data_IF_263789820228
#
_entry.id   IF_263789820228
#
_cell.length_a   1.000
_cell.length_b   1.000
_cell.length_c   1.000
_cell.angle_alpha   90.00
_cell.angle_beta   90.00
_cell.angle_gamma   90.00
#
_symmetry.space_group_name_H-M   'P 1'
#
loop_
_entity.id
_entity.type
_entity.pdbx_description
1 polymer ?
#
# COMPACT_ATOMS: atom_id res chain seq x y z
N UNK A 1 -76.84 -31.91 -34.36
CA UNK A 1 -75.47 -32.11 -34.75
C UNK A 1 -74.49 -30.68 -33.65
N UNK A 2 -73.61 -31.83 -32.89
CA UNK A 2 -72.23 -31.12 -32.82
C UNK A 2 -72.18 -29.91 -31.70
N UNK A 3 -72.40 -30.26 -30.52
CA UNK A 3 -71.86 -29.41 -29.30
C UNK A 3 -70.33 -29.44 -29.22
N UNK A 4 -69.92 -28.00 -29.45
CA UNK A 4 -68.66 -27.81 -29.42
C UNK A 4 -67.91 -27.45 -28.31
N UNK A 5 -67.42 -27.96 -27.33
CA UNK A 5 -66.70 -27.19 -26.22
C UNK A 5 -65.33 -26.82 -26.35
N UNK A 6 -65.30 -25.42 -25.92
CA UNK A 6 -64.72 -24.70 -25.47
C UNK A 6 -63.27 -24.76 -24.87
N UNK A 7 -62.02 -25.14 -25.42
CA UNK A 7 -60.77 -25.18 -24.69
C UNK A 7 -60.23 -23.58 -24.02
N UNK A 8 -60.24 -23.94 -23.17
CA UNK A 8 -59.33 -22.33 -22.58
C UNK A 8 -57.85 -22.90 -22.66
N UNK A 9 -56.78 -22.44 -23.47
CA UNK A 9 -55.42 -22.31 -23.57
C UNK A 9 -54.95 -21.29 -22.41
N UNK A 10 -54.32 -21.43 -21.53
CA UNK A 10 -53.48 -20.94 -21.19
C UNK A 10 -52.54 -20.22 -21.37
N UNK A 11 -52.04 -18.79 -21.91
CA UNK A 11 -51.06 -18.24 -22.53
C UNK A 11 -50.11 -18.35 -21.12
N UNK A 12 -48.92 -18.67 -21.35
CA UNK A 12 -48.30 -18.85 -20.89
C UNK A 12 -46.78 -17.59 -21.29
N UNK A 13 -46.62 -16.99 -20.36
CA UNK A 13 -46.05 -15.55 -20.76
C UNK A 13 -44.37 -16.27 -20.37
N UNK A 14 -43.36 -15.92 -21.12
CA UNK A 14 -42.20 -16.16 -20.77
C UNK A 14 -41.53 -15.08 -20.51
N UNK A 15 -41.20 -15.06 -18.84
CA UNK A 15 -40.48 -13.99 -18.37
C UNK A 15 -38.55 -14.32 -18.72
N UNK A 16 -38.65 -13.33 -19.95
CA UNK A 16 -36.78 -13.41 -20.15
C UNK A 16 -35.93 -12.70 -19.22
N UNK A 17 -35.57 -13.29 -17.86
CA UNK A 17 -34.53 -12.51 -17.30
C UNK A 17 -33.37 -12.58 -17.78
N UNK A 18 -33.20 -11.51 -18.32
CA UNK A 18 -31.79 -10.48 -19.12
C UNK A 18 -31.05 -10.48 -17.45
N UNK A 19 -29.95 -11.37 -17.72
CA UNK A 19 -28.98 -11.06 -16.66
C UNK A 19 -28.30 -9.61 -16.83
N UNK A 20 -27.73 -8.60 -15.44
CA UNK A 20 -27.46 -7.73 -15.49
C UNK A 20 -25.96 -8.26 -16.55
N UNK A 21 -25.53 -7.62 -17.68
CA UNK A 21 -23.88 -7.34 -18.22
C UNK A 21 -23.39 -6.89 -17.14
N UNK A 22 -22.06 -7.51 -16.63
CA UNK A 22 -21.01 -6.74 -15.79
C UNK A 22 -20.65 -5.25 -16.31
N UNK A 23 -20.82 -4.65 -15.68
CA UNK A 23 -19.88 -3.18 -16.03
C UNK A 23 -18.63 -3.44 -16.39
N UNK A 24 -18.07 -2.94 -17.91
CA UNK A 24 -16.85 -3.28 -17.73
C UNK A 24 -16.66 -1.66 -16.93
N UNK A 25 -15.21 -1.94 -15.55
CA UNK A 25 -14.66 -1.23 -14.98
C UNK A 25 -14.28 0.21 -16.06
N UNK A 26 -14.43 1.41 -16.24
CA UNK A 26 -13.70 2.25 -16.69
C UNK A 26 -12.47 2.28 -16.51
N UNK A 27 -11.87 2.63 -17.57
CA UNK A 27 -10.24 2.97 -17.43
C UNK A 27 -10.51 3.77 -16.14
N UNK A 28 -8.95 3.35 -15.46
CA UNK A 28 -8.83 3.73 -14.03
C UNK A 28 -8.40 5.35 -14.58
N UNK A 29 -8.70 6.45 -13.88
CA UNK A 29 -9.07 7.69 -14.20
C UNK A 29 -7.65 8.01 -14.66
N UNK A 30 -7.07 9.29 -15.30
CA UNK A 30 -5.78 9.40 -15.75
C UNK A 30 -5.79 10.28 -14.42
N UNK A 31 -4.97 9.89 -13.22
CA UNK A 31 -4.48 10.15 -11.70
C UNK A 31 -3.66 10.17 -11.90
N UNK A 32 -2.81 11.26 -11.59
CA UNK A 32 -1.36 11.78 -11.53
C UNK A 32 -0.67 11.28 -10.54
N UNK A 33 0.26 10.11 -10.53
CA UNK A 33 0.90 9.76 -9.01
C UNK A 33 1.81 10.55 -8.78
N UNK A 34 1.33 11.10 -6.94
CA UNK A 34 1.72 11.35 -6.09
C UNK A 34 2.72 10.41 -5.52
N UNK A 35 4.32 10.72 -6.08
CA UNK A 35 5.47 9.91 -5.34
C UNK A 35 5.79 10.04 -4.20
N UNK A 36 5.39 11.02 -3.44
CA UNK A 36 5.40 11.18 -1.97
C UNK A 36 4.49 10.81 -1.32
N UNK A 37 3.31 10.52 -1.95
CA UNK A 37 2.38 10.31 -0.73
C UNK A 37 2.07 8.66 -0.48
N UNK A 38 1.93 8.53 1.14
CA UNK A 38 1.76 6.88 1.57
C UNK A 38 0.37 7.02 2.34
N UNK A 39 -0.16 6.30 2.29
CA UNK A 39 -1.73 5.89 2.72
C UNK A 39 -1.53 5.27 4.01
N UNK A 40 -1.40 6.04 5.28
CA UNK A 40 -1.22 5.25 6.70
C UNK A 40 -2.56 4.73 7.13
N UNK A 41 -2.78 3.46 7.61
CA UNK A 41 -3.87 2.83 7.66
C UNK A 41 -4.61 2.73 6.78
N UNK A 42 -4.28 2.36 5.42
CA UNK A 42 -5.20 2.82 4.26
C UNK A 42 -6.37 1.58 4.77
N UNK A 43 -5.90 0.21 5.05
CA UNK A 43 -7.10 -0.09 5.44
C UNK A 43 -8.23 0.34 6.31
N UNK A 44 -8.10 1.67 7.50
CA UNK A 44 -9.71 2.02 8.01
C UNK A 44 -10.29 3.00 6.79
N UNK A 45 -9.84 3.07 4.98
CA UNK A 45 -11.05 3.66 4.54
C UNK A 45 -11.83 3.13 3.94
N UNK A 46 -13.18 3.70 3.15
CA UNK A 46 -14.47 2.95 2.72
C UNK A 46 -14.11 2.01 1.50
N UNK A 47 -13.04 2.40 0.78
CA UNK A 47 -12.73 1.42 0.15
C UNK A 47 -10.98 1.29 0.10
N UNK A 48 -10.14 0.52 0.50
CA UNK A 48 -8.80 0.39 0.73
C UNK A 48 -8.42 0.40 -0.30
N UNK A 49 -7.36 0.82 -0.39
CA UNK A 49 -6.28 1.03 -1.84
C UNK A 49 -6.68 1.37 -3.09
N UNK A 50 -8.11 1.07 -3.10
CA UNK A 50 -8.89 2.31 -4.52
C UNK A 50 -9.30 4.09 -4.06
N UNK A 51 -9.22 4.00 -2.82
CA UNK A 51 -9.48 5.60 -2.51
C UNK A 51 -7.90 5.85 -2.43
N UNK A 52 -6.79 5.29 -2.17
CA UNK A 52 -5.42 6.13 -2.45
C UNK A 52 -5.13 6.16 -3.83
N UNK A 53 -5.66 5.07 -4.74
CA UNK A 53 -4.86 5.01 -6.07
C UNK A 53 -6.22 6.06 -7.29
N UNK A 54 -7.18 6.78 -6.45
CA UNK A 54 -8.11 7.27 -7.11
C UNK A 54 -7.30 8.76 -6.67
N UNK A 55 -6.79 8.92 -5.60
CA UNK A 55 -5.89 10.37 -5.06
C UNK A 55 -4.51 10.39 -5.62
N UNK A 56 -4.39 9.35 -6.27
CA UNK A 56 -2.62 9.40 -6.93
C UNK A 56 -1.72 8.74 -6.07
N UNK A 57 -1.90 7.88 -4.59
CA UNK A 57 -0.72 7.88 -3.88
C UNK A 57 -0.24 6.56 -4.49
N UNK A 58 1.21 6.60 -4.27
CA UNK A 58 1.79 5.37 -4.83
C UNK A 58 2.57 4.39 -3.73
N UNK A 59 2.07 4.56 -2.73
CA UNK A 59 2.54 3.72 -1.19
C UNK A 59 0.94 3.69 -0.36
N UNK A 60 1.29 2.28 0.37
CA UNK A 60 -0.01 2.26 1.05
C UNK A 60 0.50 1.58 2.35
N UNK A 61 -0.12 1.67 3.39
CA UNK A 61 -0.24 0.26 4.69
C UNK A 61 -1.06 -0.18 4.74
N UNK A 62 -0.64 -2.05 4.70
CA UNK A 62 -1.66 -2.84 5.70
C UNK A 62 -0.96 -3.23 6.75
N UNK A 63 -1.79 -3.28 7.44
CA UNK A 63 -1.63 -4.16 9.16
C UNK A 63 -2.23 -5.48 8.83
N UNK A 64 -1.71 -6.71 9.06
CA UNK A 64 -2.08 -7.65 8.71
C UNK A 64 -1.69 -8.25 10.63
N UNK A 65 -2.60 -9.06 10.47
CA UNK A 65 -3.05 -10.16 11.20
C UNK A 65 -2.98 -11.87 11.12
N UNK A 66 -2.16 -12.50 10.78
CA UNK A 66 -1.67 -14.11 10.88
C UNK A 66 -3.30 -14.68 11.52
N UNK A 67 -3.99 -15.35 11.21
CA UNK A 67 -4.86 -16.25 11.86
C UNK A 67 -5.27 -17.48 10.57
N UNK A 68 -4.93 -18.41 11.13
CA UNK A 68 -4.97 -20.16 10.41
C UNK A 68 -3.72 -19.55 9.33
N UNK A 69 -4.74 -20.32 7.84
CA UNK A 69 -4.28 -19.76 6.43
C UNK A 69 -4.43 -19.04 6.19
N UNK A 70 -5.40 -17.53 6.69
CA UNK A 70 -5.64 -16.21 6.14
C UNK A 70 -4.61 -15.51 6.90
N UNK A 71 -4.53 -14.13 5.78
CA UNK A 71 -3.62 -12.92 6.06
C UNK A 71 -4.44 -11.96 6.49
N UNK A 72 -5.32 -11.77 7.71
CA UNK A 72 -6.39 -10.90 7.92
C UNK A 72 -5.61 -9.56 8.01
N UNK A 73 -6.66 -8.28 7.77
CA UNK A 73 -6.41 -7.16 7.92
C UNK A 73 -7.04 -5.98 9.06
N UNK A 74 -5.90 -5.84 9.62
CA UNK A 74 -6.50 -4.91 10.90
C UNK A 74 -5.01 -4.77 11.83
N UNK A 75 -4.93 -3.75 12.69
CA UNK A 75 -4.49 -3.51 13.75
C UNK A 75 -4.45 -4.37 14.91
N UNK A 76 -5.90 -4.47 15.64
CA UNK A 76 -6.05 -5.27 16.62
C UNK A 76 -6.91 -6.58 16.41
N UNK A 77 -7.25 -7.91 17.58
CA UNK A 77 -7.90 -8.84 17.02
C UNK A 77 -9.52 -8.85 16.70
N UNK A 78 -9.73 -7.73 17.75
CA UNK A 78 -11.24 -7.05 17.60
C UNK A 78 -11.75 -6.36 16.44
N UNK A 79 -10.76 -6.00 15.59
CA UNK A 79 -11.11 -5.18 14.34
C UNK A 79 -11.36 -6.79 13.12
N UNK A 80 -10.44 -7.92 13.35
CA UNK A 80 -10.63 -8.72 12.16
C UNK A 80 -12.05 -9.42 11.61
N UNK A 81 -11.76 -9.33 10.25
CA UNK A 81 -13.01 -9.65 9.40
C UNK A 81 -12.57 -10.69 8.72
N UNK A 82 -13.39 -11.70 8.80
CA UNK A 82 -12.66 -12.97 7.77
C UNK A 82 -12.94 -12.73 6.04
N UNK A 83 -14.02 -11.70 5.57
CA UNK A 83 -13.59 -11.73 4.33
C UNK A 83 -12.71 -10.01 3.74
N UNK A 84 -11.82 -9.64 5.00
CA UNK A 84 -10.97 -8.76 5.02
C UNK A 84 -9.54 -9.36 4.90
N UNK A 85 -9.06 -10.04 3.88
CA UNK A 85 -7.55 -10.26 3.75
C UNK A 85 -7.12 -9.81 3.00
N UNK A 86 -5.45 -9.55 2.60
CA UNK A 86 -4.75 -9.01 2.28
C UNK A 86 -4.97 -9.52 0.64
N UNK A 87 -5.13 -10.08 0.50
CA UNK A 87 -5.68 -10.52 -1.40
C UNK A 87 -7.19 -9.87 -1.86
N UNK A 88 -8.11 -9.89 -0.67
CA UNK A 88 -9.30 -9.51 -1.20
C UNK A 88 -8.92 -7.71 -1.23
N UNK A 89 -8.70 -7.11 -0.10
CA UNK A 89 -8.24 -5.61 -0.13
C UNK A 89 -6.86 -5.14 -1.21
N UNK A 90 -5.69 -5.43 -1.21
CA UNK A 90 -4.82 -5.36 -1.90
C UNK A 90 -4.28 -5.82 -2.90
N UNK A 91 -4.28 -7.26 -2.83
CA UNK A 91 -3.32 -7.95 -4.35
C UNK A 91 -4.58 -8.66 -5.30
N UNK A 92 -5.61 -8.90 -5.12
CA UNK A 92 -6.46 -9.02 -6.18
C UNK A 92 -6.83 -7.30 -7.00
N UNK A 93 -7.45 -6.60 -6.30
CA UNK A 93 -7.60 -5.21 -6.94
C UNK A 93 -6.24 -4.18 -7.83
N UNK A 94 -5.25 -4.53 -7.57
CA UNK A 94 -3.68 -4.60 -7.92
C UNK A 94 -3.97 -5.21 -9.11
N UNK A 95 -3.87 -6.56 -9.19
CA UNK A 95 -3.93 -7.16 -10.05
C UNK A 95 -4.82 -6.93 -11.42
N UNK A 96 -6.17 -6.22 -11.12
CA UNK A 96 -7.45 -5.92 -11.81
C UNK A 96 -6.71 -4.61 -12.39
N UNK A 97 -6.32 -3.76 -11.72
CA UNK A 97 -5.85 -2.48 -12.27
C UNK A 97 -4.71 -2.24 -13.11
N UNK A 98 -3.47 -3.70 -12.97
CA UNK A 98 -2.61 -3.80 -13.13
C UNK A 98 -3.01 -4.22 -14.96
N UNK A 99 -3.75 -5.33 -15.06
CA UNK A 99 -4.49 -5.83 -16.27
C UNK A 99 -4.93 -4.58 -16.80
N UNK A 100 -6.44 -3.67 -16.36
CA UNK A 100 -6.48 -2.86 -16.71
C UNK A 100 -6.05 -1.86 -17.79
N UNK A 101 -4.61 -1.59 -16.76
CA UNK A 101 -3.22 -0.55 -17.05
C UNK A 101 -2.33 -1.01 -18.00
N UNK A 102 -2.39 -1.84 -18.41
CA UNK A 102 -1.74 -2.55 -19.70
C UNK A 102 -0.42 -3.20 -19.06
N UNK A 103 -0.40 -3.28 -18.07
CA UNK A 103 0.76 -3.53 -16.68
C UNK A 103 1.98 -2.60 -16.30
N UNK A 104 0.70 -1.32 -16.00
CA UNK A 104 1.58 -0.53 -15.11
C UNK A 104 -0.06 -0.08 -14.35
N UNK A 105 0.36 0.57 -12.69
CA UNK A 105 -0.57 0.74 -11.70
C UNK A 105 -0.71 1.89 -12.16
N UNK A 106 -0.17 3.15 -12.63
CA UNK A 106 -0.02 3.84 -13.09
C UNK A 106 -0.12 3.99 -14.71
N UNK A 107 -0.87 3.98 -15.58
CA UNK A 107 -0.72 3.81 -17.07
C UNK A 107 0.18 5.08 -17.82
N UNK A 108 0.74 4.95 -18.32
CA UNK A 108 1.37 6.43 -18.72
C UNK A 108 2.74 7.11 -17.92
N UNK A 109 2.62 6.47 -17.02
CA UNK A 109 3.84 7.00 -16.08
C UNK A 109 4.88 6.11 -15.36
N UNK A 110 6.10 6.23 -15.37
CA UNK A 110 7.21 5.56 -14.93
C UNK A 110 7.58 5.81 -13.43
N UNK A 111 5.97 4.69 -12.43
CA UNK A 111 6.58 5.09 -11.45
C UNK A 111 5.80 3.71 -10.27
N UNK A 112 6.39 3.21 -9.53
CA UNK A 112 6.54 2.16 -8.82
C UNK A 112 5.29 2.24 -7.53
N UNK A 113 4.53 1.43 -7.46
CA UNK A 113 3.94 1.23 -6.39
C UNK A 113 4.17 0.62 -5.23
N UNK A 114 4.41 1.21 -3.68
CA UNK A 114 4.77 0.57 -2.92
C UNK A 114 3.35 -0.41 -1.81
N UNK A 115 3.48 -1.79 -1.45
CA UNK A 115 2.66 -2.12 -0.33
C UNK A 115 3.41 -2.44 0.55
N UNK A 116 3.25 -1.36 1.51
CA UNK A 116 3.94 -1.75 3.47
C UNK A 116 3.01 -2.35 4.11
N UNK A 117 3.43 -4.05 4.60
CA UNK A 117 3.15 -5.05 5.37
C UNK A 117 3.38 -5.21 6.78
N UNK A 118 2.41 -4.45 7.20
CA UNK A 118 2.60 -4.14 9.33
C UNK A 118 2.53 -5.57 9.21
N UNK A 119 3.12 -6.16 10.09
CA UNK A 119 3.10 -7.40 10.81
C UNK A 119 2.80 -7.18 12.67
N UNK A 120 1.52 -7.01 13.14
CA UNK A 120 0.93 -7.09 14.27
C UNK A 120 1.50 -8.00 15.38
N UNK A 121 1.76 -8.95 14.92
CA UNK A 121 2.15 -10.36 15.22
C UNK A 121 3.53 -11.31 15.02
N UNK A 122 4.49 -11.80 15.86
CA UNK A 122 5.53 -12.50 15.18
C UNK A 122 5.40 -13.08 14.13
N UNK A 123 5.44 -12.81 12.82
CA UNK A 123 6.09 -12.53 11.56
C UNK A 123 6.34 -13.98 10.84
N UNK A 124 7.05 -14.76 11.60
CA UNK A 124 7.68 -15.79 10.25
C UNK A 124 6.45 -16.42 10.23
N UNK A 125 5.89 -17.77 10.67
CA UNK A 125 4.73 -18.24 10.09
C UNK A 125 3.75 -17.08 9.10
N UNK A 126 3.45 -16.13 9.80
CA UNK A 126 2.53 -14.80 8.69
C UNK A 126 3.39 -14.73 6.80
N UNK A 127 4.74 -14.49 7.41
CA UNK A 127 5.39 -14.03 6.32
C UNK A 127 5.44 -15.75 5.07
N UNK A 128 5.46 -16.36 5.91
CA UNK A 128 5.80 -17.90 5.06
C UNK A 128 4.29 -17.48 4.46
N UNK A 129 3.41 -17.78 4.95
CA UNK A 129 2.23 -17.73 4.29
C UNK A 129 1.61 -16.13 3.08
N UNK A 130 2.20 -15.17 3.28
CA UNK A 130 2.67 -14.25 2.53
C UNK A 130 3.51 -14.43 1.48
N UNK A 131 4.56 -15.22 1.72
CA UNK A 131 5.84 -15.35 0.34
C UNK A 131 5.31 -16.68 -0.42
N UNK A 132 4.02 -17.69 0.10
CA UNK A 132 3.12 -18.63 -0.56
C UNK A 132 2.29 -18.03 -1.43
N UNK A 133 1.41 -16.67 -1.07
CA UNK A 133 0.46 -16.24 -1.63
C UNK A 133 1.03 -15.33 -2.66
N UNK A 134 2.26 -14.36 -2.45
CA UNK A 134 2.63 -13.76 -3.47
C UNK A 134 3.38 -14.48 -4.35
N UNK A 135 4.29 -16.23 -4.40
CA UNK A 135 4.11 -16.91 -5.32
C UNK A 135 2.97 -17.74 -6.04
N UNK A 136 1.71 -17.65 -6.01
CA UNK A 136 0.58 -17.58 -6.60
C UNK A 136 0.89 -17.58 -7.93
N UNK A 137 0.89 -18.08 -9.07
CA UNK A 137 0.74 -17.94 -10.36
C UNK A 137 -0.19 -16.93 -11.02
N UNK A 138 -1.86 -16.14 -10.03
CA UNK A 138 -2.70 -15.32 -10.23
C UNK A 138 -1.63 -13.99 -10.02
N UNK A 139 -0.92 -14.03 -9.13
CA UNK A 139 -0.20 -12.94 -8.94
C UNK A 139 1.36 -12.59 -9.88
N UNK A 140 1.12 -13.19 -10.56
CA UNK A 140 2.42 -13.10 -11.68
C UNK A 140 2.92 -12.19 -12.35
N UNK A 141 4.10 -11.69 -11.85
CA UNK A 141 4.64 -10.65 -12.49
C UNK A 141 4.26 -9.23 -11.58
N UNK A 142 3.46 -9.36 -10.97
CA UNK A 142 2.91 -8.27 -9.93
C UNK A 142 4.02 -7.30 -9.48
N UNK A 143 4.99 -8.46 -8.35
CA UNK A 143 5.98 -7.82 -7.37
C UNK A 143 7.51 -7.65 -7.92
N UNK A 144 8.28 -6.85 -7.40
CA UNK A 144 9.61 -6.62 -7.54
C UNK A 144 10.00 -7.98 -6.89
N UNK A 145 10.98 -8.65 -7.83
CA UNK A 145 11.50 -9.99 -7.02
C UNK A 145 12.96 -9.92 -6.85
N UNK A 146 13.62 -10.79 -5.80
CA UNK A 146 14.77 -10.48 -5.74
C UNK A 146 15.60 -11.85 -5.87
N UNK A 147 16.19 -12.34 -6.66
CA UNK A 147 17.05 -13.90 -6.78
C UNK A 147 18.07 -13.78 -6.73
N UNK A 148 18.99 -14.32 -6.21
CA UNK A 148 20.54 -14.43 -6.42
C UNK A 148 21.25 -13.29 -6.19
N UNK A 149 20.99 -12.26 -6.09
CA UNK A 149 21.94 -10.83 -6.16
C UNK A 149 21.43 -9.98 -6.84
N UNK A 150 20.24 -10.45 -7.75
CA UNK A 150 19.12 -9.56 -8.60
C UNK A 150 18.39 -9.15 -8.08
N UNK A 151 17.84 -7.75 -8.17
CA UNK A 151 16.62 -7.37 -8.39
C UNK A 151 15.96 -7.21 -9.46
N UNK A 152 14.69 -7.10 -9.52
CA UNK A 152 14.12 -7.52 -11.16
C UNK A 152 12.60 -6.50 -10.73
N UNK A 153 12.47 -5.26 -11.17
CA UNK A 153 11.28 -4.08 -10.67
C UNK A 153 10.35 -4.93 -11.36
N UNK A 154 9.07 -4.73 -10.29
CA UNK A 154 8.19 -5.03 -10.59
C UNK A 154 6.90 -3.90 -10.76
N UNK A 155 5.58 -3.80 -11.02
CA UNK A 155 4.88 -2.77 -10.79
C UNK A 155 4.62 -2.50 -9.23
N UNK A 156 4.48 -3.70 -8.13
CA UNK A 156 4.29 -3.45 -6.85
C UNK A 156 5.86 -3.67 -5.82
N UNK A 157 6.30 -3.21 -4.73
CA UNK A 157 7.50 -3.25 -4.01
C UNK A 157 6.70 -3.59 -2.62
N UNK A 158 6.72 -5.17 -2.32
CA UNK A 158 6.50 -5.26 -1.16
C UNK A 158 7.47 -5.04 0.03
N UNK A 159 7.16 -4.31 1.10
CA UNK A 159 8.28 -3.81 1.95
C UNK A 159 7.37 -4.23 3.40
N UNK A 160 8.01 -5.03 4.25
CA UNK A 160 7.83 -5.78 5.73
C UNK A 160 8.14 -4.47 6.19
N UNK A 161 7.04 -4.11 7.67
CA UNK A 161 7.43 -4.11 8.59
C UNK A 161 6.49 -4.51 9.57
N UNK A 162 6.38 -3.90 10.71
CA UNK A 162 6.33 -4.37 12.28
C UNK A 162 7.13 -5.70 12.91
N UNK A 163 6.37 -6.31 13.57
CA UNK A 163 7.11 -8.03 14.44
C UNK A 163 7.81 -8.80 12.91
N UNK A 164 8.54 -8.04 11.85
CA UNK A 164 9.13 -9.24 10.74
C UNK A 164 10.13 -9.79 11.53
N UNK A 165 10.30 -10.66 10.28
CA UNK A 165 11.10 -12.17 10.42
C UNK A 165 12.26 -12.33 9.79
N UNK A 166 13.25 -10.64 10.32
CA UNK A 166 14.46 -9.80 9.57
C UNK A 166 15.35 -10.93 9.13
N UNK A 167 16.09 -11.97 9.81
CA UNK A 167 16.94 -12.75 9.29
C UNK A 167 16.45 -14.05 8.77
N UNK A 168 15.18 -14.43 8.93
CA UNK A 168 14.59 -15.59 8.08
C UNK A 168 14.33 -14.50 6.53
N UNK A 169 14.24 -13.69 6.50
CA UNK A 169 14.24 -12.75 5.21
C UNK A 169 15.25 -12.45 4.56
N UNK A 170 16.28 -11.97 5.29
CA UNK A 170 17.94 -12.27 4.75
C UNK A 170 18.23 -13.07 4.34
N UNK A 171 18.00 -14.56 5.01
CA UNK A 171 18.49 -15.36 4.89
C UNK A 171 18.09 -15.90 3.19
N UNK A 172 17.13 -15.59 3.02
CA UNK A 172 16.91 -16.26 1.18
C UNK A 172 17.01 -15.61 -0.26
N UNK A 173 17.76 -16.18 -0.72
CA UNK A 173 18.41 -15.95 -1.98
C UNK A 173 17.28 -15.44 -3.33
N UNK A 174 15.80 -15.98 -3.03
CA UNK A 174 14.88 -15.75 -3.78
C UNK A 174 13.85 -15.37 -2.95
N UNK A 175 12.88 -14.29 -3.15
CA UNK A 175 12.14 -13.41 -2.00
C UNK A 175 11.77 -12.32 -3.14
N UNK A 176 9.97 -11.97 -2.81
CA UNK A 176 9.29 -11.22 -3.22
C UNK A 176 8.81 -9.87 -2.52
N UNK A 177 9.84 -10.13 -1.00
CA UNK A 177 9.61 -8.99 0.12
C UNK A 177 10.93 -9.06 0.33
N UNK A 178 10.69 -7.25 0.71
CA UNK A 178 11.37 -6.49 0.85
C UNK A 178 11.64 -5.96 2.80
N UNK A 179 12.52 -4.97 3.05
CA UNK A 179 12.67 -5.14 4.68
C UNK A 179 12.56 -3.43 4.60
N UNK A 180 11.63 -2.91 6.11
CA UNK A 180 11.71 -1.42 6.17
C UNK A 180 12.89 -1.67 7.07
N UNK A 181 13.49 -0.85 7.28
CA UNK A 181 14.78 -0.05 8.39
C UNK A 181 14.35 0.60 9.41
N UNK A 182 15.21 0.93 10.61
CA UNK A 182 15.25 2.54 11.16
C UNK A 182 15.92 2.61 10.99
N UNK A 183 16.18 4.23 11.52
CA UNK A 183 16.28 5.50 11.17
C UNK A 183 17.90 5.23 12.07
N UNK A 184 17.93 4.59 13.84
CA UNK A 184 18.96 4.20 14.26
C UNK A 184 19.90 3.62 14.25
N UNK A 185 19.76 2.93 12.73
CA UNK A 185 20.85 1.62 12.44
C UNK A 185 20.44 1.09 11.01
N UNK A 186 19.92 0.80 10.03
CA UNK A 186 19.82 0.49 9.13
C UNK A 186 19.97 1.80 7.67
N UNK A 187 20.64 2.57 8.47
CA UNK A 187 20.56 3.75 7.23
C UNK A 187 22.48 3.17 6.41
N UNK A 188 22.66 2.97 4.89
CA UNK A 188 23.73 2.19 4.64
C UNK A 188 23.74 0.69 4.92
N UNK A 189 22.53 0.06 5.13
CA UNK A 189 22.01 -1.25 4.93
C UNK A 189 21.94 -1.54 3.51
N UNK A 190 22.33 -2.61 2.89
CA UNK A 190 21.98 -3.37 1.29
C UNK A 190 20.98 -2.88 1.05
N UNK A 191 20.35 -2.06 -0.05
CA UNK A 191 19.18 -1.57 -0.22
C UNK A 191 18.40 -2.35 -1.56
N UNK A 192 19.25 -3.95 -1.42
CA UNK A 192 18.11 -4.65 -2.66
C UNK A 192 17.59 -5.80 -0.99
N UNK A 193 18.17 -5.72 0.13
CA UNK A 193 17.27 -5.84 1.05
C UNK A 193 16.19 -5.05 2.02
N UNK A 194 16.97 -3.92 2.43
CA UNK A 194 16.43 -2.81 2.87
C UNK A 194 16.14 -1.29 2.12
N UNK A 195 15.34 -0.96 1.13
CA UNK A 195 15.27 -0.23 0.38
C UNK A 195 14.14 0.64 0.94
N UNK A 196 14.01 0.63 2.05
CA UNK A 196 12.75 1.90 3.16
C UNK A 196 13.55 2.19 4.48
N UNK A 197 13.72 2.77 4.94
CA UNK A 197 14.22 3.30 6.47
C UNK A 197 12.82 4.07 7.22
N UNK A 198 12.53 3.79 8.22
CA UNK A 198 11.20 4.37 9.07
C UNK A 198 11.73 4.32 10.38
N UNK A 199 11.04 5.92 11.04
CA UNK A 199 11.11 5.65 12.58
C UNK A 199 9.65 6.57 13.25
N UNK A 200 9.26 6.62 13.87
CA UNK A 200 8.68 7.46 14.48
C UNK A 200 9.21 8.81 15.29
N UNK A 201 8.07 9.65 13.97
CA UNK A 201 8.52 11.32 14.27
C UNK A 201 8.91 11.35 15.60
N UNK A 202 7.99 11.62 16.74
CA UNK A 202 8.13 11.76 18.06
C UNK A 202 9.37 10.98 18.67
N UNK A 203 10.10 10.62 18.00
CA UNK A 203 11.13 9.57 19.02
C UNK A 203 12.71 10.27 18.93
N UNK A 204 12.66 10.69 17.17
CA UNK A 204 13.57 11.43 16.65
C UNK A 204 13.63 13.14 16.74
N UNK A 205 12.35 13.34 16.52
CA UNK A 205 12.18 15.01 16.88
C UNK A 205 11.30 15.05 17.59
N UNK A 206 11.20 16.57 18.42
CA UNK A 206 11.00 17.05 19.46
C UNK A 206 9.23 18.42 18.51
N UNK A 207 10.41 18.71 17.50
CA UNK A 207 9.47 19.77 16.76
C UNK A 207 8.27 18.88 16.26
N UNK A 208 6.56 19.19 16.30
CA UNK A 208 5.36 19.40 15.94
C UNK A 208 4.51 20.19 14.77
N UNK A 209 5.63 20.97 14.21
CA UNK A 209 4.93 21.66 13.35
C UNK A 209 4.41 23.31 13.98
N UNK A 210 4.74 23.53 15.19
CA UNK A 210 4.74 24.75 16.49
C UNK A 210 5.78 25.37 15.51
N UNK A 211 5.54 26.52 15.28
CA UNK A 211 6.89 27.77 15.65
C UNK A 211 7.62 27.37 14.57
N UNK A 212 9.00 27.81 14.61
CA UNK A 212 9.89 27.35 13.68
C UNK A 212 10.70 26.22 13.94
N UNK A 213 10.94 25.46 13.58
CA UNK A 213 11.76 24.15 13.18
C UNK A 213 13.05 24.46 14.18
N UNK A 214 13.76 23.66 14.99
CA UNK A 214 14.87 24.16 16.00
C UNK A 214 15.83 23.64 14.96
N UNK A 215 16.83 24.24 14.89
CA UNK A 215 18.09 24.68 13.67
C UNK A 215 18.99 22.97 14.06
N UNK A 216 19.25 22.54 15.00
CA UNK A 216 19.36 21.18 14.91
C UNK A 216 18.45 20.09 14.46
N UNK A 217 17.03 20.57 14.93
CA UNK A 217 16.35 19.23 14.29
C UNK A 217 16.25 19.21 12.65
N UNK A 218 16.31 20.32 12.37
CA UNK A 218 16.35 20.27 10.84
C UNK A 218 17.74 19.94 10.04
N UNK A 219 18.69 20.20 10.59
CA UNK A 219 19.90 19.68 9.97
C UNK A 219 20.40 18.31 10.41
N UNK A 220 19.28 17.66 11.31
CA UNK A 220 19.61 15.91 11.35
C UNK A 220 18.75 15.28 10.67
N UNK A 221 17.13 15.86 10.07
CA UNK A 221 16.40 15.48 9.33
C UNK A 221 17.58 15.15 8.07
N UNK A 222 18.12 16.73 7.43
CA UNK A 222 18.41 16.52 6.53
C UNK A 222 19.38 15.38 6.18
N UNK A 223 20.66 15.38 7.40
CA UNK A 223 21.23 13.93 7.82
C UNK A 223 20.68 12.91 7.47
N UNK A 224 19.69 12.05 8.16
CA UNK A 224 19.15 11.35 7.59
C UNK A 224 18.56 10.96 6.49
N UNK A 225 18.19 11.80 5.90
CA UNK A 225 17.63 11.47 4.21
C UNK A 225 18.62 11.92 3.38
N UNK A 226 20.30 12.72 3.15
CA UNK A 226 20.92 12.46 2.46
C UNK A 226 21.57 10.94 2.37
N UNK A 227 22.01 11.01 4.16
CA UNK A 227 22.72 9.63 4.15
C UNK A 227 21.86 8.31 3.96
N UNK A 228 20.39 8.49 3.95
CA UNK A 228 19.56 7.34 3.27
C UNK A 228 19.20 7.41 1.28
N UNK A 229 19.32 8.44 1.45
CA UNK A 229 19.82 8.24 0.05
C UNK A 229 20.85 8.04 -0.76
N UNK A 230 22.01 8.09 -0.68
CA UNK A 230 23.40 7.98 -0.49
C UNK A 230 23.34 6.55 -0.98
N UNK A 231 22.64 5.69 0.72
CA UNK A 231 22.34 4.34 0.26
C UNK A 231 22.01 4.16 -0.67
N UNK A 232 21.03 4.42 -1.40
CA UNK A 232 19.71 3.98 -2.26
C UNK A 232 18.76 3.44 -1.94
N UNK A 233 18.59 4.21 -0.48
CA UNK A 233 17.12 3.82 0.67
C UNK A 233 16.32 5.06 0.29
N UNK A 234 14.88 4.76 0.57
CA UNK A 234 14.11 6.07 0.95
C UNK A 234 13.72 6.41 2.48
N UNK A 235 13.02 6.85 2.74
CA UNK A 235 13.02 7.71 4.06
C UNK A 235 10.84 7.57 4.26
N UNK A 236 10.85 7.62 5.38
CA UNK A 236 9.15 7.09 5.46
C UNK A 236 9.57 7.96 7.24
N UNK A 237 8.24 9.17 7.92
CA UNK A 237 8.09 9.37 9.05
C UNK A 237 6.89 8.48 9.56
N UNK A 238 6.40 8.33 10.42
CA UNK A 238 5.00 7.72 10.95
C UNK A 238 4.92 8.44 12.45
N UNK A 239 3.47 8.73 13.16
CA UNK A 239 3.70 9.71 14.16
C UNK A 239 3.80 11.12 14.09
N UNK A 240 3.69 11.59 12.72
CA UNK A 240 3.64 13.19 12.50
C UNK A 240 2.50 14.09 12.86
N UNK A 241 2.22 14.78 13.02
CA UNK A 241 0.96 15.62 13.04
C UNK A 241 0.17 15.50 11.90
N UNK A 242 -0.80 14.89 12.15
CA UNK A 242 -2.08 14.59 11.10
C UNK A 242 -3.60 15.21 10.87
N UNK A 243 -3.52 15.62 12.32
CA UNK A 243 -5.53 16.70 12.13
C UNK A 243 -4.34 17.90 11.71
N UNK A 244 -5.78 18.25 10.43
CA UNK A 244 -5.55 19.21 9.16
C UNK A 244 -5.41 20.80 10.12
N UNK A 245 -4.28 21.40 10.27
CA UNK A 245 -4.33 22.66 11.03
C UNK A 245 -2.76 23.00 10.10
N UNK A 246 -2.20 24.21 10.47
CA UNK A 246 -0.77 24.64 10.52
C UNK A 246 0.28 24.00 10.90
N UNK A 247 -0.28 23.20 11.65
CA UNK A 247 1.34 22.24 12.48
C UNK A 247 1.46 21.23 11.70
N UNK A 248 0.52 20.69 11.37
CA UNK A 248 0.53 19.07 10.07
C UNK A 248 1.42 20.18 8.85
N UNK A 249 0.49 21.34 8.42
CA UNK A 249 0.89 21.33 6.68
C UNK A 249 2.27 22.27 6.87
N UNK A 250 3.02 22.93 8.29
CA UNK A 250 3.89 23.00 8.47
C UNK A 250 5.31 21.86 8.00
N UNK A 251 4.94 20.85 8.80
CA UNK A 251 5.58 19.41 9.28
C UNK A 251 5.52 18.94 7.84
N UNK A 252 4.63 18.54 6.77
CA UNK A 252 4.45 17.84 5.28
C UNK A 252 5.18 19.35 4.82
N UNK A 253 5.84 20.27 4.91
CA UNK A 253 6.43 21.36 3.84
C UNK A 253 7.75 21.34 4.09
N UNK A 254 8.21 21.01 5.74
CA UNK A 254 9.59 20.42 5.92
C UNK A 254 9.97 19.26 5.56
N UNK A 255 9.13 18.45 5.33
CA UNK A 255 9.13 16.90 5.11
C UNK A 255 9.33 16.84 3.48
N UNK A 256 8.64 17.29 2.51
CA UNK A 256 8.47 17.86 0.90
C UNK A 256 9.89 18.55 0.76
N UNK A 257 10.37 19.52 1.48
CA UNK A 257 11.37 20.83 1.28
C UNK A 257 12.34 19.51 1.57
N UNK A 258 13.07 18.98 2.21
CA UNK A 258 14.03 17.76 2.47
C UNK A 258 14.24 16.35 1.46
N UNK A 259 12.93 16.14 1.04
CA UNK A 259 12.76 15.19 0.15
C UNK A 259 12.77 14.00 0.66
N UNK A 260 12.11 14.19 1.98
CA UNK A 260 11.27 12.89 2.50
C UNK A 260 10.54 11.86 1.58
N UNK A 261 10.46 10.87 0.80
CA UNK A 261 10.13 10.03 0.44
C UNK A 261 8.96 9.03 0.51
N UNK A 262 8.33 9.48 1.57
CA UNK A 262 6.75 8.58 1.94
C UNK A 262 6.50 9.84 3.04
N UNK A 263 5.34 10.85 2.79
CA UNK A 263 4.46 11.58 3.35
C UNK A 263 3.65 10.76 4.35
N UNK A 264 3.72 10.34 5.20
CA UNK A 264 2.65 9.56 5.97
C UNK A 264 1.20 10.28 6.24
N UNK A 265 0.29 9.77 5.90
CA UNK A 265 -1.36 10.69 6.07
C UNK A 265 -2.33 9.33 6.39
N UNK A 266 -3.52 9.87 7.01
CA UNK A 266 -4.76 9.10 7.05
C UNK A 266 -5.64 10.27 6.47
N UNK A 267 -5.07 11.24 6.05
CA UNK A 267 -5.72 12.37 4.82
C UNK A 267 -5.31 12.32 4.03
N UNK A 268 -5.77 11.36 2.78
CA UNK A 268 -5.50 11.16 1.35
C UNK A 268 -6.00 12.04 0.55
N UNK A 269 -6.98 12.99 1.00
CA UNK A 269 -7.46 13.77 0.10
C UNK A 269 -6.83 15.48 0.43
N UNK A 270 -6.74 15.72 1.79
CA UNK A 270 -5.93 16.43 2.11
C UNK A 270 -4.35 16.43 1.75
N UNK A 271 -4.11 15.68 1.55
CA UNK A 271 -2.70 15.40 1.50
C UNK A 271 -2.14 15.55 -0.08
N UNK A 272 -3.12 14.64 -1.13
CA UNK A 272 -3.30 15.23 -2.68
C UNK A 272 -3.29 17.08 -2.95
N UNK A 273 -4.54 17.20 -2.24
CA UNK A 273 -4.37 18.57 -2.06
C UNK A 273 -2.77 19.36 -1.71
N UNK A 274 -2.69 19.43 -0.83
CA UNK A 274 -1.29 19.43 -0.63
C UNK A 274 0.00 19.57 -1.17
N UNK A 275 -0.08 18.73 -2.11
CA UNK A 275 1.45 18.18 -3.11
C UNK A 275 0.91 18.67 -3.99
N UNK A 276 -0.35 18.78 -4.88
CA UNK A 276 -1.05 19.67 -5.87
C UNK A 276 -0.89 20.91 -6.33
N UNK A 277 -0.53 21.85 -5.02
CA UNK A 277 -0.72 23.04 -4.82
C UNK A 277 0.67 24.10 -5.04
#
# INVERSE_FOLDING_TARGET
MRSLSRFLLPALAALTLVAPVAAHAAPAADVAPLAQAHAHNDYLHERPLLDALDHGFTSVEADIYPLGDSLLIGHDPFQLNPDRTIESLYLDPLVERLNAGGGSIYPGHDTDFQLLVDFKTFGEDGYKRLDEIMRDPEYAGLFTHYENGTVTEGPVTVVISGEKPTEFIEGQTDRYAFLDGGTGGSIGADPQLVPLVSDDWTQVFTWNGSGDMPAEERDELERIVNDAHAAGQRVRFWATPDSAGTERDAVWTVLKEVGVDHINTDDLAGLQEFLTS
#
